data_IF_603070182261
#
_entry.id   IF_603070182261
#
_cell.length_a   1.000
_cell.length_b   1.000
_cell.length_c   1.000
_cell.angle_alpha   90.00
_cell.angle_beta   90.00
_cell.angle_gamma   90.00
#
_symmetry.space_group_name_H-M   'P 1'
#
loop_
_entity.id
_entity.type
_entity.pdbx_description
1 polymer ?
#
# COMPACT_ATOMS: atom_id res chain seq x y z
N UNK A 1 -48.83 35.12 35.55
CA UNK A 1 -47.35 34.82 36.53
C UNK A 1 -46.68 33.75 36.31
N UNK A 2 -45.58 34.09 35.97
CA UNK A 2 -44.60 34.44 35.65
C UNK A 2 -43.76 33.88 34.17
N UNK A 3 -43.35 35.13 33.43
CA UNK A 3 -42.26 34.46 32.28
C UNK A 3 -41.18 34.86 32.63
N UNK A 4 -40.26 33.47 32.35
CA UNK A 4 -38.68 33.78 32.92
C UNK A 4 -38.19 33.48 31.44
N UNK A 5 -37.49 34.31 30.48
CA UNK A 5 -37.27 33.81 29.60
C UNK A 5 -35.77 34.35 29.88
N UNK A 6 -34.49 33.35 29.69
CA UNK A 6 -33.59 33.47 29.95
C UNK A 6 -32.44 32.82 28.11
N UNK A 7 -32.45 34.25 27.44
CA UNK A 7 -31.22 34.17 26.55
C UNK A 7 -29.75 33.97 26.92
N UNK A 8 -29.54 33.01 26.95
CA UNK A 8 -27.98 32.99 26.25
C UNK A 8 -27.07 32.21 24.86
N UNK A 9 -27.32 33.08 24.30
CA UNK A 9 -26.54 33.46 22.73
C UNK A 9 -24.86 32.21 23.14
N UNK A 10 -24.40 31.39 23.23
CA UNK A 10 -23.15 30.95 23.15
C UNK A 10 -23.19 30.97 21.04
N UNK A 11 -22.24 31.72 20.70
CA UNK A 11 -21.92 31.88 19.51
C UNK A 11 -20.74 30.18 19.61
N UNK A 12 -20.57 29.58 19.37
CA UNK A 12 -19.77 28.21 18.72
C UNK A 12 -19.51 29.09 17.61
N UNK A 13 -18.39 30.13 17.45
CA UNK A 13 -17.85 30.35 15.76
C UNK A 13 -16.95 29.03 15.44
N UNK A 14 -17.63 28.08 14.58
CA UNK A 14 -17.19 26.72 14.24
C UNK A 14 -15.83 27.07 13.53
N UNK A 15 -14.59 26.59 13.58
CA UNK A 15 -13.85 26.22 13.09
C UNK A 15 -13.71 25.18 12.30
N UNK A 16 -14.60 25.57 11.37
CA UNK A 16 -14.36 24.63 9.89
C UNK A 16 -13.11 24.64 9.48
N UNK A 17 -12.38 23.63 9.92
CA UNK A 17 -10.82 23.05 9.15
C UNK A 17 -11.25 22.53 7.84
N UNK A 18 -12.01 22.98 6.97
CA UNK A 18 -11.29 22.71 5.13
C UNK A 18 -9.90 22.24 5.43
N UNK A 19 -9.94 20.96 6.13
CA UNK A 19 -8.75 19.91 5.04
C UNK A 19 -9.06 19.99 3.94
N UNK A 20 -8.70 20.56 3.03
CA UNK A 20 -8.53 20.69 1.59
C UNK A 20 -7.56 19.50 1.77
N UNK A 21 -7.49 18.44 1.54
CA UNK A 21 -6.83 17.19 1.37
C UNK A 21 -6.55 17.61 -0.33
N UNK A 22 -5.30 18.56 -0.44
CA UNK A 22 -4.99 19.08 -1.96
C UNK A 22 -4.59 17.80 -2.80
N UNK A 23 -5.54 16.83 -3.24
CA UNK A 23 -4.66 16.14 -3.86
C UNK A 23 -3.78 16.55 -4.80
N UNK A 24 -2.56 16.13 -5.12
CA UNK A 24 -1.68 16.78 -5.57
C UNK A 24 -1.71 16.06 -6.90
N UNK A 25 -1.66 17.36 -8.09
CA UNK A 25 -2.05 16.78 -9.37
C UNK A 25 -0.63 15.96 -9.69
N UNK A 26 -0.72 14.56 -10.51
CA UNK A 26 0.08 13.17 -10.80
C UNK A 26 1.23 14.03 -12.12
N UNK A 27 2.38 14.59 -11.26
CA UNK A 27 3.22 15.25 -12.32
C UNK A 27 3.31 13.99 -13.95
N UNK A 28 2.98 14.94 -15.23
CA UNK A 28 3.26 14.14 -16.17
C UNK A 28 4.81 13.48 -16.60
N UNK A 29 5.60 13.16 -15.91
CA UNK A 29 7.09 12.60 -16.10
C UNK A 29 6.25 11.11 -15.31
N UNK A 30 5.70 11.37 -14.64
CA UNK A 30 4.87 9.86 -13.43
C UNK A 30 3.81 9.15 -14.44
N UNK A 31 2.71 9.74 -15.29
CA UNK A 31 2.27 9.04 -16.10
C UNK A 31 2.42 8.91 -17.70
N UNK A 32 3.83 9.46 -17.95
CA UNK A 32 4.25 8.87 -19.04
C UNK A 32 5.19 8.01 -18.86
N UNK A 33 5.91 7.48 -17.82
CA UNK A 33 7.20 6.33 -17.13
C UNK A 33 6.23 5.20 -17.06
N UNK A 34 4.79 5.49 -16.46
CA UNK A 34 4.13 4.50 -16.21
C UNK A 34 3.54 3.68 -17.46
N UNK A 35 3.20 4.96 -18.47
CA UNK A 35 2.68 4.40 -19.70
C UNK A 35 4.04 3.82 -20.77
N UNK A 36 4.41 4.27 -20.64
CA UNK A 36 6.25 4.08 -21.26
C UNK A 36 6.33 2.33 -21.04
N UNK A 37 6.02 1.91 -19.61
CA UNK A 37 6.76 0.47 -18.75
C UNK A 37 5.27 -0.31 -19.27
N UNK A 38 4.33 0.03 -19.42
CA UNK A 38 2.86 -0.47 -19.22
C UNK A 38 1.94 -0.45 -19.96
N UNK A 39 2.10 -0.26 -21.51
CA UNK A 39 1.25 0.10 -22.27
C UNK A 39 0.11 -0.33 -22.46
N UNK A 40 0.30 -1.75 -22.54
CA UNK A 40 -1.10 -2.68 -22.27
C UNK A 40 -2.11 -2.77 -21.06
N UNK A 41 -1.60 -1.48 -20.02
CA UNK A 41 -2.55 -1.81 -18.90
C UNK A 41 -4.03 -1.41 -19.02
N UNK A 42 -4.67 -1.89 -18.19
CA UNK A 42 -5.94 -0.71 -18.14
C UNK A 42 -6.64 -0.63 -16.85
N UNK A 43 -7.70 -0.36 -16.87
CA UNK A 43 -7.88 0.22 -15.13
C UNK A 43 -7.26 0.97 -14.39
N UNK A 44 -6.80 1.88 -15.27
CA UNK A 44 -5.85 3.13 -14.22
C UNK A 44 -6.10 3.59 -13.38
N UNK A 45 -5.91 3.51 -12.13
CA UNK A 45 -6.32 4.07 -10.71
C UNK A 45 -4.95 4.91 -10.12
N UNK A 46 -5.27 5.93 -9.82
CA UNK A 46 -3.84 7.01 -9.48
C UNK A 46 -4.15 6.97 -7.52
N UNK A 47 -3.27 6.67 -6.75
CA UNK A 47 -3.16 7.13 -5.75
C UNK A 47 -1.40 8.06 -5.07
N UNK A 48 -1.99 9.65 -5.10
CA UNK A 48 -0.58 10.26 -4.19
C UNK A 48 -0.36 9.21 -2.86
N UNK A 49 0.56 8.61 -2.15
CA UNK A 49 0.89 8.46 -1.50
C UNK A 49 2.11 9.73 -0.67
N UNK A 50 2.43 9.73 0.24
CA UNK A 50 3.20 10.68 0.95
C UNK A 50 4.52 10.65 0.47
N UNK A 51 5.43 9.74 0.38
CA UNK A 51 6.78 9.16 -0.85
C UNK A 51 6.47 8.99 -2.28
N UNK A 52 5.17 8.58 -2.83
CA UNK A 52 5.57 7.94 -4.14
C UNK A 52 4.25 8.17 -4.65
N UNK A 53 4.17 7.99 -5.94
CA UNK A 53 2.92 7.49 -7.30
C UNK A 53 2.49 6.40 -6.51
N UNK A 54 1.67 5.68 -6.68
CA UNK A 54 0.89 4.77 -7.01
C UNK A 54 -0.02 4.21 -7.74
N UNK A 55 0.12 3.28 -8.79
CA UNK A 55 -0.78 3.12 -10.29
C UNK A 55 -1.35 1.84 -9.52
N UNK A 56 -2.75 1.43 -9.23
CA UNK A 56 -3.10 0.59 -9.42
C UNK A 56 -3.46 0.29 -10.64
N UNK A 57 -3.89 -1.04 -11.73
CA UNK A 57 -4.05 -1.25 -12.58
C UNK A 57 -3.99 -3.02 -12.93
N UNK A 58 -4.31 -3.28 -14.14
CA UNK A 58 -5.07 -4.47 -14.80
C UNK A 58 -4.04 -4.55 -15.98
N UNK A 59 -3.32 -6.32 -15.98
CA UNK A 59 -2.04 -5.94 -16.67
C UNK A 59 -2.00 -7.73 -16.97
N UNK A 60 -2.81 -8.26 -17.80
CA UNK A 60 -2.68 -9.59 -18.46
C UNK A 60 -3.67 -10.21 -17.22
N UNK A 61 -4.49 -10.07 -17.00
CA UNK A 61 -5.87 -9.92 -15.89
C UNK A 61 -5.57 -10.40 -14.98
N UNK A 62 -3.89 -9.53 -14.17
CA UNK A 62 -3.29 -9.77 -12.74
C UNK A 62 -3.90 -7.97 -12.22
N UNK A 63 -4.05 -8.29 -11.43
CA UNK A 63 -4.28 -6.88 -10.63
C UNK A 63 -2.64 -6.13 -9.82
N UNK A 64 -2.22 -4.97 -10.22
CA UNK A 64 -0.89 -4.82 -9.94
C UNK A 64 -0.85 -3.50 -9.38
N UNK A 65 0.14 -3.33 -8.13
CA UNK A 65 0.16 -1.80 -8.05
C UNK A 65 1.77 -1.50 -8.15
N UNK A 66 1.75 -0.64 -9.16
CA UNK A 66 3.20 0.11 -9.61
C UNK A 66 3.49 1.32 -8.69
N UNK A 67 4.70 1.84 -8.17
CA UNK A 67 5.31 2.56 -7.71
C UNK A 67 5.97 3.82 -8.07
N UNK A 68 6.21 4.98 -8.17
CA UNK A 68 6.61 5.85 -8.90
C UNK A 68 7.47 6.91 -8.24
N UNK A 69 8.72 7.48 -7.81
CA UNK A 69 8.54 8.68 -7.09
C UNK A 69 8.00 9.99 -8.07
N UNK A 70 8.68 11.29 -7.55
CA UNK A 70 8.34 12.30 -7.94
C UNK A 70 9.05 12.91 -9.43
N UNK A 71 10.01 12.17 -10.01
CA UNK A 71 10.71 12.14 -11.13
C UNK A 71 10.56 10.92 -12.46
N UNK A 72 9.22 10.28 -11.37
CA UNK A 72 8.82 8.98 -13.11
C UNK A 72 9.78 7.90 -13.10
N UNK A 73 10.81 7.92 -12.21
CA UNK A 73 11.60 6.56 -11.57
C UNK A 73 11.12 5.61 -11.02
N UNK A 74 10.62 4.26 -11.57
CA UNK A 74 10.03 3.60 -11.30
C UNK A 74 10.71 2.67 -9.73
N UNK A 75 10.03 2.48 -8.91
CA UNK A 75 10.26 2.23 -7.30
C UNK A 75 10.11 0.52 -7.34
N UNK A 76 9.18 -0.27 -8.19
CA UNK A 76 8.64 -1.34 -7.93
C UNK A 76 7.32 -1.46 -8.31
N UNK A 77 6.93 -2.51 -8.53
CA UNK A 77 5.67 -3.23 -8.84
C UNK A 77 5.16 -4.33 -8.35
N UNK A 78 3.64 -4.13 -7.59
CA UNK A 78 3.93 -4.74 -6.56
C UNK A 78 2.54 -6.24 -6.69
N UNK A 79 2.54 -7.58 -7.07
CA UNK A 79 1.48 -8.25 -7.75
C UNK A 79 0.81 -9.09 -6.61
N UNK A 80 -0.20 -9.71 -6.19
CA UNK A 80 -0.87 -10.21 -5.30
C UNK A 80 -0.79 -11.44 -5.70
N UNK A 81 -0.14 -12.64 -5.04
CA UNK A 81 -0.23 -14.20 -5.04
C UNK A 81 -0.86 -14.38 -4.27
N UNK A 82 -1.53 -15.73 -4.92
CA UNK A 82 -1.96 -17.03 -3.72
C UNK A 82 -0.59 -17.40 -2.88
N UNK A 83 -0.73 -17.99 -1.65
CA UNK A 83 0.14 -18.05 -1.13
C UNK A 83 0.78 -19.22 -1.16
N UNK A 84 0.03 -20.20 -2.11
CA UNK A 84 0.57 -21.52 -2.88
C UNK A 84 1.71 -21.25 -3.74
N UNK A 85 1.68 -19.62 -4.42
CA UNK A 85 2.61 -19.69 -5.27
C UNK A 85 3.37 -18.84 -5.02
N UNK A 86 3.92 -18.66 -3.77
CA UNK A 86 5.32 -18.15 -3.01
C UNK A 86 6.33 -19.03 -3.02
N UNK A 87 7.31 -19.01 -3.81
CA UNK A 87 8.43 -19.38 -3.86
C UNK A 87 8.83 -20.20 -2.36
N UNK A 88 9.46 -21.76 -2.33
CA UNK A 88 9.36 -22.31 -1.16
C UNK A 88 10.46 -21.95 -0.60
N UNK A 89 11.84 -21.61 -1.16
CA UNK A 89 12.78 -20.86 -0.01
C UNK A 89 12.29 -19.79 1.17
N UNK A 90 10.89 -19.17 0.26
CA UNK A 90 10.29 -17.71 1.30
C UNK A 90 8.76 -18.62 2.39
N UNK A 91 8.45 -19.62 2.14
CA UNK A 91 7.55 -19.94 2.63
C UNK A 91 8.41 -21.11 3.60
N UNK A 92 9.80 -21.71 3.52
CA UNK A 92 10.71 -22.17 4.40
C UNK A 92 10.99 -21.40 5.72
N UNK A 93 11.51 -19.90 5.00
CA UNK A 93 11.76 -18.44 6.16
C UNK A 93 10.76 -18.29 6.84
N UNK A 94 9.65 -18.18 6.34
CA UNK A 94 8.21 -17.91 6.82
C UNK A 94 7.62 -19.00 8.32
N UNK A 95 7.95 -20.28 8.07
CA UNK A 95 7.54 -21.33 8.70
C UNK A 95 8.74 -21.70 9.97
N UNK A 96 9.77 -20.27 9.68
CA UNK A 96 10.99 -20.63 10.88
C UNK A 96 11.14 -19.44 11.36
N UNK A 97 10.15 -18.30 11.28
CA UNK A 97 10.52 -16.78 11.69
C UNK A 97 8.95 -16.96 13.27
N UNK A 98 9.11 -15.91 13.45
CA UNK A 98 8.01 -15.74 15.53
C UNK A 98 7.17 -15.93 14.91
N UNK A 99 6.17 -15.61 13.46
CA UNK A 99 5.11 -15.47 12.85
C UNK A 99 4.19 -16.49 12.38
N UNK A 100 5.48 -17.91 12.28
CA UNK A 100 4.79 -18.97 11.66
C UNK A 100 3.00 -19.01 12.73
N UNK A 101 2.84 -18.69 13.40
CA UNK A 101 1.26 -19.09 14.34
C UNK A 101 0.35 -17.88 13.90
N UNK A 102 0.94 -16.82 12.88
CA UNK A 102 -0.16 -16.37 12.83
C UNK A 102 -0.81 -16.05 11.11
N UNK A 103 -2.14 -15.58 11.35
CA UNK A 103 -2.93 -15.91 10.33
C UNK A 103 -2.30 -15.42 8.76
N UNK A 104 -2.27 -15.98 7.96
CA UNK A 104 -1.40 -14.99 6.85
C UNK A 104 -2.72 -14.60 5.73
N UNK A 105 -2.39 -13.17 5.77
CA UNK A 105 -4.08 -12.49 4.94
C UNK A 105 -3.99 -12.75 3.73
N UNK A 106 -2.63 -11.89 2.83
CA UNK A 106 -2.51 -11.89 1.63
C UNK A 106 -0.81 -11.92 1.04
N UNK A 107 -0.78 -12.17 -0.11
CA UNK A 107 0.80 -11.96 -0.29
C UNK A 107 0.81 -11.58 -1.30
N UNK A 108 2.42 -10.39 -1.41
CA UNK A 108 2.89 -9.71 -2.80
C UNK A 108 4.17 -10.22 -3.42
N UNK A 109 3.92 -10.56 -4.37
CA UNK A 109 5.46 -10.52 -5.11
C UNK A 109 5.81 -9.05 -5.34
N UNK A 110 6.84 -8.69 -5.22
CA UNK A 110 7.53 -6.93 -5.22
C UNK A 110 8.51 -7.23 -6.06
N UNK A 111 8.47 -6.79 -7.71
CA UNK A 111 9.42 -6.60 -8.62
C UNK A 111 9.91 -5.16 -7.66
N UNK A 112 11.45 -5.18 -7.94
CA UNK A 112 12.27 -3.85 -7.61
C UNK A 112 13.76 -3.61 -9.30
N UNK A 113 13.70 -2.57 -8.70
CA UNK A 113 15.14 -2.45 -9.70
C UNK A 113 16.05 -3.25 -9.85
N UNK A 114 16.84 -3.59 -10.97
CA UNK A 114 18.40 -4.07 -10.59
C UNK A 114 17.47 -6.07 -10.71
N UNK A 115 16.36 -6.07 -11.17
CA UNK A 115 15.73 -7.92 -11.65
C UNK A 115 15.58 -8.57 -10.00
N UNK A 116 15.77 -7.48 -9.08
CA UNK A 116 15.51 -8.03 -7.62
C UNK A 116 13.89 -8.28 -6.75
N UNK A 117 13.57 -9.27 -6.61
CA UNK A 117 12.54 -9.63 -6.20
C UNK A 117 12.03 -9.69 -4.36
N UNK A 118 11.43 -9.28 -3.87
CA UNK A 118 11.00 -9.85 -2.58
C UNK A 118 9.74 -9.80 -2.65
N UNK A 119 9.38 -10.26 -1.35
CA UNK A 119 7.88 -10.96 -1.30
C UNK A 119 7.68 -10.67 0.23
N UNK A 120 6.19 -10.01 0.02
CA UNK A 120 5.40 -9.28 1.38
C UNK A 120 4.10 -10.21 1.49
N UNK A 121 4.60 -10.80 3.06
CA UNK A 121 3.43 -11.28 3.42
C UNK A 121 2.85 -11.26 4.98
N UNK A 122 1.09 -10.69 4.65
CA UNK A 122 0.76 -9.89 5.45
C UNK A 122 0.20 -10.96 6.55
N UNK A 123 0.35 -11.08 7.62
CA UNK A 123 -0.38 -11.43 8.91
C UNK A 123 -1.02 -10.37 9.72
N UNK A 124 -1.88 -11.97 10.66
CA UNK A 124 -2.49 -11.21 11.76
C UNK A 124 -2.82 -12.15 12.75
N UNK A 125 -2.94 -11.65 13.89
CA UNK A 125 -3.26 -12.69 15.26
C UNK A 125 -4.26 -12.17 15.64
N UNK A 126 -4.55 -10.85 15.79
CA UNK A 126 -6.03 -10.46 15.89
C UNK A 126 -6.56 -9.45 15.03
N UNK A 127 -7.61 -8.91 14.85
CA UNK A 127 -8.42 -7.89 14.51
C UNK A 127 -7.41 -6.20 14.89
N UNK A 128 -6.64 -6.16 15.82
CA UNK A 128 -5.94 -5.25 15.76
C UNK A 128 -4.17 -6.10 15.45
N UNK A 129 -3.69 -6.64 16.01
CA UNK A 129 -2.52 -7.21 15.77
C UNK A 129 -1.47 -7.55 14.21
N UNK A 130 -1.57 -6.87 13.37
CA UNK A 130 -1.25 -7.15 11.77
C UNK A 130 -0.09 -6.43 11.98
N UNK A 131 0.69 -7.67 11.15
CA UNK A 131 2.20 -7.10 10.32
C UNK A 131 2.16 -7.40 8.91
N UNK A 132 3.39 -6.49 8.31
CA UNK A 132 3.82 -6.79 6.99
C UNK A 132 5.12 -7.49 7.17
N UNK A 133 5.78 -8.70 6.60
CA UNK A 133 7.09 -9.12 6.71
C UNK A 133 7.28 -9.23 5.02
N UNK A 134 8.46 -8.93 5.30
CA UNK A 134 9.06 -8.49 4.12
C UNK A 134 10.27 -9.63 3.77
N UNK A 135 10.31 -10.95 2.73
CA UNK A 135 11.25 -11.52 2.69
C UNK A 135 11.95 -11.19 1.25
N UNK A 136 13.27 -11.53 1.15
CA UNK A 136 13.71 -11.87 -0.23
C UNK A 136 14.15 -12.92 -0.78
N UNK A 137 14.17 -12.67 -1.84
CA UNK A 137 13.88 -14.71 -3.20
C UNK A 137 14.28 -15.74 -1.90
N UNK A 138 15.62 -16.16 -1.59
CA UNK A 138 16.41 -16.54 -0.68
C UNK A 138 15.44 -16.87 0.63
N UNK A 139 14.06 -16.02 0.78
CA UNK A 139 13.86 -16.34 2.43
C UNK A 139 14.15 -15.69 3.76
N UNK A 140 15.09 -15.06 3.62
CA UNK A 140 15.30 -14.63 4.68
C UNK A 140 14.68 -13.30 4.60
N UNK A 141 14.22 -13.29 6.40
CA UNK A 141 13.08 -11.81 6.52
C UNK A 141 14.00 -10.42 6.69
N UNK A 142 13.71 -9.80 6.07
CA UNK A 142 14.65 -8.71 5.79
C UNK A 142 13.98 -7.60 6.98
N UNK A 143 12.31 -7.28 7.01
CA UNK A 143 12.16 -6.61 7.90
C UNK A 143 10.35 -7.24 8.28
N UNK A 144 10.32 -6.91 9.49
CA UNK A 144 9.00 -7.28 10.19
C UNK A 144 8.24 -6.28 10.95
N UNK A 145 8.70 -4.97 11.11
CA UNK A 145 8.25 -3.92 11.77
C UNK A 145 7.59 -2.97 11.06
N UNK A 146 6.63 -3.40 9.90
CA UNK A 146 6.11 -2.91 8.77
C UNK A 146 4.62 -3.30 9.33
N UNK A 147 3.84 -1.84 9.68
CA UNK A 147 2.54 -1.66 10.32
C UNK A 147 1.59 -1.72 8.79
N UNK A 148 0.18 -2.26 9.01
CA UNK A 148 -0.93 -1.99 7.88
C UNK A 148 -1.19 -0.55 8.26
#
# INVERSE_FOLDING_TARGET
>A
MKKIYFVVLLICAGLIFTANAQVRKIPAEVTNAFSEKYADAKNVEWKDKLSAFAATFELNGDKLEARFNKKGEWQGTEKELNADDLPSAVKDGFSKSKYTDWETKTVYEVELPDDKKEYKIHVAKSSVQKKILLFDADGKLLKDNLTL
#
